data_IF_102844520541
#
_entry.id   IF_102844520541
#
_cell.length_a   1.000
_cell.length_b   1.000
_cell.length_c   1.000
_cell.angle_alpha   90.00
_cell.angle_beta   90.00
_cell.angle_gamma   90.00
#
_symmetry.space_group_name_H-M   'P 1'
#
loop_
_entity.id
_entity.type
_entity.pdbx_description
1 polymer ?
#
# COMPACT_ATOMS: atom_id res chain seq x y z
N UNK A 1 0.80 -17.21 2.28
CA UNK A 1 -0.62 -16.31 3.23
C UNK A 1 0.16 -16.13 4.48
N UNK A 2 1.00 -16.53 5.04
CA UNK A 2 1.95 -16.62 6.13
C UNK A 2 2.53 -14.98 6.16
N UNK A 3 3.16 -14.81 5.18
CA UNK A 3 3.60 -13.53 5.50
C UNK A 3 2.90 -12.28 4.69
N UNK A 4 1.63 -12.30 4.37
CA UNK A 4 0.83 -11.45 4.44
C UNK A 4 -0.11 -11.24 6.07
N UNK A 5 -0.69 -12.60 6.75
CA UNK A 5 -0.67 -12.49 7.90
C UNK A 5 0.20 -11.60 9.10
N UNK A 6 1.62 -11.63 9.21
CA UNK A 6 2.88 -11.15 9.84
C UNK A 6 2.58 -9.68 9.39
N UNK A 7 2.19 -8.50 7.86
CA UNK A 7 1.71 -7.89 7.85
C UNK A 7 0.60 -6.96 8.84
N UNK A 8 -0.27 -7.93 8.67
CA UNK A 8 -1.55 -7.72 9.01
C UNK A 8 -1.75 -7.45 10.88
N UNK A 9 -0.82 -8.51 11.16
CA UNK A 9 -0.15 -8.23 12.65
C UNK A 9 0.62 -6.92 12.94
N UNK A 10 1.62 -6.83 12.48
CA UNK A 10 2.41 -5.59 12.27
C UNK A 10 1.47 -4.17 12.18
N UNK A 11 0.49 -4.13 11.32
CA UNK A 11 -0.34 -3.12 11.32
C UNK A 11 -1.17 -2.50 12.81
N UNK A 12 -1.65 -3.66 13.18
CA UNK A 12 -2.55 -3.94 14.67
C UNK A 12 -1.46 -3.13 15.37
N UNK A 13 -0.19 -3.50 15.89
CA UNK A 13 0.86 -3.84 16.48
C UNK A 13 1.50 -2.12 16.77
N UNK A 14 1.42 -1.59 15.34
CA UNK A 14 1.96 -0.42 15.58
C UNK A 14 0.39 0.86 15.64
N UNK A 15 -0.62 0.23 15.34
CA UNK A 15 -1.57 1.20 15.31
C UNK A 15 -1.91 1.26 17.16
N UNK A 16 -1.29 -0.10 17.90
CA UNK A 16 -1.89 0.09 18.94
C UNK A 16 -0.64 0.36 20.22
N UNK A 17 0.37 0.70 19.24
CA UNK A 17 1.97 1.22 19.70
C UNK A 17 2.10 3.15 20.00
N UNK A 18 1.48 3.38 18.67
CA UNK A 18 1.42 4.91 18.45
C UNK A 18 0.09 5.21 18.44
N UNK A 19 -0.96 4.84 18.78
CA UNK A 19 -2.47 5.60 19.10
C UNK A 19 -2.95 5.51 17.45
N UNK A 20 -2.10 5.64 16.35
CA UNK A 20 -2.60 6.16 15.53
C UNK A 20 -3.17 5.03 14.00
N UNK A 21 -4.09 5.01 13.19
CA UNK A 21 -4.24 3.93 12.79
C UNK A 21 -3.09 3.57 11.34
N UNK A 22 -2.94 2.43 11.66
CA UNK A 22 -1.71 2.11 10.42
C UNK A 22 -2.61 0.50 9.91
N UNK A 23 -2.42 0.94 8.16
CA UNK A 23 -2.63 -0.42 7.37
C UNK A 23 -1.98 -0.79 6.33
N UNK A 24 -2.30 -1.67 5.86
CA UNK A 24 -1.48 -2.74 4.90
C UNK A 24 -2.01 -2.45 3.64
N UNK A 25 -0.80 -1.75 2.55
CA UNK A 25 -1.64 -1.35 1.26
C UNK A 25 -0.66 -2.15 0.21
N UNK A 26 -0.89 -1.63 -0.92
CA UNK A 26 -0.36 -2.36 -1.95
C UNK A 26 0.75 -1.30 -2.58
N UNK A 27 2.10 -1.41 -3.20
CA UNK A 27 2.89 -0.34 -3.59
C UNK A 27 2.47 -0.31 -5.05
N UNK A 28 1.96 -1.46 -5.76
CA UNK A 28 1.97 -1.52 -7.19
C UNK A 28 -0.08 -1.94 -6.87
N UNK A 29 -1.04 -1.31 -7.17
CA UNK A 29 -2.54 -1.44 -7.32
C UNK A 29 -2.94 -2.70 -7.03
N UNK A 30 -3.85 -3.32 -6.39
CA UNK A 30 -4.33 -4.58 -6.71
C UNK A 30 -5.36 -4.45 -7.91
N UNK A 31 -6.00 -3.72 -7.99
CA UNK A 31 -6.73 -3.63 -9.23
C UNK A 31 -6.83 -2.31 -10.07
N UNK A 32 -5.98 -1.97 -10.90
CA UNK A 32 -6.02 -0.41 -11.47
C UNK A 32 -5.89 -0.76 -12.83
N UNK A 33 -6.58 0.54 -14.00
CA UNK A 33 -6.31 -0.15 -15.23
C UNK A 33 -5.77 -0.47 -16.00
N UNK A 34 -3.96 -0.48 -15.37
CA UNK A 34 -3.18 -1.32 -16.26
C UNK A 34 -2.49 -1.92 -16.06
N UNK A 35 -2.89 -2.00 -14.56
CA UNK A 35 -2.37 -3.60 -13.79
C UNK A 35 -3.17 -3.98 -13.00
N UNK A 36 -3.44 -5.58 -12.61
CA UNK A 36 -4.55 -6.23 -11.54
C UNK A 36 -3.64 -7.57 -11.42
N UNK A 37 -4.33 -7.71 -9.96
CA UNK A 37 -4.06 -9.37 -9.56
C UNK A 37 -2.97 -9.23 -8.87
N UNK A 38 -1.98 -8.38 -8.31
CA UNK A 38 -0.68 -8.49 -7.32
C UNK A 38 -0.61 -8.38 -6.17
N UNK A 39 -1.82 -9.47 -5.74
CA UNK A 39 -1.89 -9.84 -4.31
C UNK A 39 -0.63 -10.81 -3.29
N UNK A 40 0.32 -9.89 -3.39
CA UNK A 40 1.25 -10.65 -2.89
C UNK A 40 2.36 -10.08 -1.89
N UNK A 41 3.20 -10.55 -0.99
CA UNK A 41 3.37 -9.90 0.40
C UNK A 41 4.69 -8.89 0.04
N UNK A 42 5.38 -8.94 -1.34
CA UNK A 42 6.77 -8.02 -1.53
C UNK A 42 5.75 -6.56 -2.25
N UNK A 43 4.75 -6.92 -2.71
CA UNK A 43 3.65 -5.79 -3.11
C UNK A 43 3.09 -5.60 -1.93
N UNK A 44 3.23 -5.21 -1.23
CA UNK A 44 2.58 -4.81 0.13
C UNK A 44 3.35 -4.31 1.12
N UNK A 45 3.13 -3.24 2.13
CA UNK A 45 3.63 -2.48 2.95
C UNK A 45 2.60 -2.20 3.78
N UNK A 46 3.22 -1.94 5.51
CA UNK A 46 2.71 -1.30 6.85
C UNK A 46 2.61 0.14 6.45
N UNK A 47 1.92 0.92 6.68
CA UNK A 47 1.83 2.19 6.14
C UNK A 47 1.02 3.26 7.17
N UNK A 48 0.98 4.32 7.88
CA UNK A 48 -0.03 4.84 8.33
C UNK A 48 -0.93 5.40 7.32
N UNK A 49 -2.41 5.30 7.53
CA UNK A 49 -3.13 6.13 6.89
C UNK A 49 -3.85 6.82 6.11
N UNK A 50 -2.80 7.90 6.66
CA UNK A 50 -3.23 9.17 5.88
C UNK A 50 -2.87 9.35 4.79
N UNK A 51 -1.13 8.71 4.72
CA UNK A 51 -1.03 9.04 2.93
C UNK A 51 -0.78 7.85 2.31
N UNK A 52 -1.44 6.77 3.12
CA UNK A 52 -2.60 5.71 1.89
C UNK A 52 -3.70 6.07 1.45
N UNK A 53 -4.42 7.22 2.20
CA UNK A 53 -5.46 7.68 2.16
C UNK A 53 -5.48 8.75 0.64
N UNK A 54 -4.02 9.15 0.96
CA UNK A 54 -3.70 10.50 -0.15
C UNK A 54 -3.26 9.48 -1.17
N UNK A 55 -2.27 8.51 -1.47
CA UNK A 55 -1.80 8.29 -2.94
C UNK A 55 -2.61 7.63 -3.57
N UNK A 56 -4.11 6.81 -3.08
CA UNK A 56 -4.83 6.40 -4.27
C UNK A 56 -4.32 5.05 -5.13
N UNK A 57 -4.58 5.47 -6.10
CA UNK A 57 -4.40 3.57 -7.42
C UNK A 57 -3.41 4.65 -8.33
N UNK A 58 -3.27 5.98 -8.55
CA UNK A 58 -2.49 6.66 -9.72
C UNK A 58 -1.13 6.76 -9.30
N UNK A 59 -0.57 6.38 -8.32
CA UNK A 59 1.05 6.47 -8.30
C UNK A 59 1.46 5.23 -7.85
N UNK A 60 2.27 4.60 -8.39
CA UNK A 60 3.25 3.85 -7.92
C UNK A 60 4.79 3.76 -8.49
N UNK A 61 5.74 3.39 -8.03
CA UNK A 61 7.19 2.89 -8.57
C UNK A 61 7.01 2.65 -9.33
N UNK A 62 8.06 2.82 -10.21
CA UNK A 62 8.29 2.92 -11.84
C UNK A 62 6.93 2.18 -12.53
N UNK A 63 5.50 2.69 -12.24
CA UNK A 63 4.56 2.98 -13.28
C UNK A 63 4.93 3.32 -15.08
N UNK A 64 3.83 2.82 -15.64
CA UNK A 64 4.34 3.04 -17.30
C UNK A 64 3.82 4.62 -17.55
N UNK A 65 4.47 5.26 -18.30
CA UNK A 65 3.93 6.38 -18.68
C UNK A 65 4.44 7.68 -17.71
N UNK A 66 5.00 8.19 -17.78
CA UNK A 66 5.49 9.29 -16.34
C UNK A 66 4.65 10.04 -16.63
N UNK A 67 4.19 10.26 -14.66
CA UNK A 67 4.33 11.30 -14.33
C UNK A 67 4.13 12.73 -15.08
N UNK A 68 2.74 12.63 -15.88
CA UNK A 68 2.07 14.27 -16.41
C UNK A 68 1.40 14.42 -15.45
N UNK A 69 2.12 15.91 -14.64
CA UNK A 69 1.07 16.53 -13.85
C UNK A 69 1.23 16.25 -12.54
N UNK A 70 2.49 16.35 -11.85
CA UNK A 70 2.18 17.12 -10.69
C UNK A 70 3.49 18.04 -10.82
N UNK A 71 3.94 19.01 -11.49
CA UNK A 71 4.66 19.83 -11.46
C UNK A 71 3.63 21.09 -11.26
#
# INVERSE_FOLDING_TARGET
MEAIRAMYREAARLTRETGEMHVVEHIVPLAGKLVCGLHWHMNMQVMHWKPNATKGWGFWPDMPFEQLELL
#
